data_IF_526664301133
#
_entry.id   IF_526664301133
#
_cell.length_a   1.000
_cell.length_b   1.000
_cell.length_c   1.000
_cell.angle_alpha   90.00
_cell.angle_beta   90.00
_cell.angle_gamma   90.00
#
_symmetry.space_group_name_H-M   'P 1'
#
loop_
_entity.id
_entity.type
_entity.pdbx_description
1 polymer ?
#
# COMPACT_ATOMS: atom_id res chain seq x y z
N UNK A 1 11.59 -15.80 18.36
CA UNK A 1 10.55 -17.05 18.37
C UNK A 1 9.24 -16.23 18.45
N UNK A 2 9.17 -15.50 19.30
CA UNK A 2 7.37 -14.90 20.00
C UNK A 2 7.15 -14.17 18.50
N UNK A 3 7.88 -13.22 18.23
CA UNK A 3 8.05 -12.37 16.77
C UNK A 3 7.58 -13.07 15.52
N UNK A 4 8.09 -14.02 15.34
CA UNK A 4 7.81 -15.10 13.96
C UNK A 4 6.69 -16.00 13.73
N UNK A 5 6.37 -16.30 14.97
CA UNK A 5 4.71 -16.68 15.44
C UNK A 5 3.42 -15.08 15.25
N UNK A 6 3.99 -14.89 15.77
CA UNK A 6 3.38 -13.32 15.61
C UNK A 6 2.92 -13.08 13.95
N UNK A 7 4.07 -12.72 13.30
CA UNK A 7 4.31 -12.48 11.89
C UNK A 7 3.27 -14.23 11.35
N UNK A 8 3.33 -14.88 11.50
CA UNK A 8 2.44 -16.39 11.01
C UNK A 8 1.21 -15.76 10.81
N UNK A 9 0.59 -15.52 12.54
CA UNK A 9 -0.53 -15.45 12.85
C UNK A 9 -1.67 -14.19 11.74
N UNK A 10 -0.61 -13.21 11.90
CA UNK A 10 -1.60 -12.23 10.62
C UNK A 10 -1.41 -12.34 9.03
N UNK A 11 -0.26 -13.19 8.59
CA UNK A 11 -0.79 -13.46 7.44
C UNK A 11 -1.44 -14.66 7.05
N UNK A 12 -1.48 -15.30 7.41
CA UNK A 12 -2.30 -16.19 7.89
C UNK A 12 -3.98 -16.32 8.37
N UNK A 13 -4.06 -15.42 8.95
CA UNK A 13 -5.34 -14.56 9.99
C UNK A 13 -5.80 -15.95 10.95
N UNK A 14 -4.97 -16.25 11.27
CA UNK A 14 -5.32 -17.05 12.89
C UNK A 14 -4.19 -17.11 14.13
N UNK A 15 -4.47 -17.54 15.01
CA UNK A 15 -4.31 -17.05 16.34
C UNK A 15 -3.68 -18.51 16.85
N UNK A 16 -2.14 -18.30 17.27
CA UNK A 16 -1.51 -19.42 17.59
C UNK A 16 -1.26 -19.30 19.19
N UNK A 17 -1.22 -20.19 20.06
CA UNK A 17 -1.28 -20.09 21.03
C UNK A 17 -0.48 -21.68 21.48
N UNK A 18 0.59 -21.28 22.64
CA UNK A 18 1.59 -22.55 22.88
C UNK A 18 1.84 -23.05 24.61
N UNK A 19 1.93 -23.90 24.92
CA UNK A 19 2.41 -24.43 25.89
C UNK A 19 3.46 -25.62 25.86
N UNK A 20 4.54 -25.21 26.49
CA UNK A 20 6.23 -26.11 26.47
C UNK A 20 5.84 -26.39 24.93
N UNK A 21 5.47 -27.64 24.19
CA UNK A 21 6.14 -28.23 23.09
C UNK A 21 4.75 -28.42 22.09
N UNK A 22 3.64 -27.91 23.18
CA UNK A 22 2.15 -27.94 22.62
C UNK A 22 1.52 -26.70 21.90
N UNK A 23 1.32 -26.33 20.53
CA UNK A 23 0.78 -25.59 19.94
C UNK A 23 -0.52 -25.71 19.03
N UNK A 24 -1.45 -24.91 19.98
CA UNK A 24 -2.91 -24.80 19.56
C UNK A 24 -3.32 -23.69 18.71
N UNK A 25 -3.33 -23.78 17.01
CA UNK A 25 -3.90 -23.18 16.45
C UNK A 25 -5.60 -22.73 16.00
N UNK A 26 -6.12 -21.90 16.00
CA UNK A 26 -7.47 -21.66 15.66
C UNK A 26 -8.17 -20.09 14.89
N UNK A 27 -8.37 -20.95 13.66
CA UNK A 27 -8.75 -19.86 12.41
C UNK A 27 -9.65 -20.60 11.65
N UNK A 28 -9.89 -20.46 10.18
CA UNK A 28 -10.10 -20.87 8.91
C UNK A 28 -9.83 -22.64 9.31
N UNK A 29 -10.38 -23.43 8.83
CA UNK A 29 -9.58 -25.06 8.69
C UNK A 29 -8.62 -24.68 7.88
N UNK A 30 -8.39 -24.31 6.96
CA UNK A 30 -7.51 -23.67 5.80
C UNK A 30 -6.12 -23.22 6.44
N UNK A 31 -6.15 -22.24 6.72
CA UNK A 31 -5.04 -21.14 7.34
C UNK A 31 -4.70 -21.99 8.23
N UNK A 32 -5.33 -23.01 9.01
CA UNK A 32 -4.75 -23.63 10.50
C UNK A 32 -4.18 -25.05 9.63
N UNK A 33 -4.21 -25.29 8.86
CA UNK A 33 -3.88 -26.69 8.30
C UNK A 33 -2.16 -25.94 7.72
N UNK A 34 -2.34 -24.98 6.55
CA UNK A 34 -1.10 -24.67 6.30
C UNK A 34 -0.43 -24.07 7.42
N UNK A 35 -0.58 -23.35 8.74
CA UNK A 35 -0.24 -23.06 9.80
C UNK A 35 0.75 -24.27 10.34
N UNK A 36 0.15 -25.03 10.75
CA UNK A 36 0.57 -26.52 11.72
C UNK A 36 1.25 -26.93 10.55
N UNK A 37 1.34 -26.81 9.15
CA UNK A 37 2.96 -27.63 8.38
C UNK A 37 3.57 -26.67 8.66
N UNK A 38 3.56 -25.15 8.37
CA UNK A 38 4.94 -24.27 8.43
C UNK A 38 5.35 -24.47 9.78
N UNK A 39 4.55 -24.71 11.08
CA UNK A 39 4.94 -24.92 12.22
C UNK A 39 5.79 -25.77 12.26
N UNK A 40 5.64 -27.28 11.79
CA UNK A 40 6.22 -28.26 11.30
C UNK A 40 7.67 -28.87 10.91
N UNK A 41 7.62 -27.79 10.08
CA UNK A 41 8.94 -27.28 8.89
C UNK A 41 10.02 -26.85 9.60
N UNK A 42 9.60 -25.44 10.04
CA UNK A 42 10.33 -24.75 11.22
C UNK A 42 10.93 -25.42 12.12
N UNK A 43 10.14 -26.37 13.06
CA UNK A 43 10.58 -27.17 14.04
C UNK A 43 11.77 -28.19 13.72
N UNK A 44 11.16 -28.62 12.19
CA UNK A 44 12.39 -29.74 11.81
C UNK A 44 14.02 -29.45 11.26
N UNK A 45 13.46 -27.87 11.04
CA UNK A 45 14.49 -26.85 10.51
C UNK A 45 15.44 -26.86 12.23
N UNK A 46 14.86 -26.28 13.24
CA UNK A 46 15.43 -26.07 14.04
C UNK A 46 16.48 -27.13 15.29
N UNK A 47 15.54 -28.69 14.43
CA UNK A 47 16.48 -29.56 15.04
C UNK A 47 17.63 -29.74 14.96
N UNK A 48 18.63 -30.63 16.26
CA UNK A 48 19.91 -30.46 15.82
C UNK A 48 20.45 -31.67 15.14
N UNK A 49 20.64 -30.71 14.41
CA UNK A 49 22.08 -31.82 13.39
C UNK A 49 23.15 -31.52 13.41
N UNK A 50 23.90 -32.63 13.54
CA UNK A 50 25.32 -32.86 14.09
C UNK A 50 26.20 -31.79 14.76
N UNK A 51 25.24 -31.36 15.96
CA UNK A 51 26.13 -30.61 17.31
C UNK A 51 25.36 -29.02 16.89
N UNK A 52 24.91 -28.52 15.99
CA UNK A 52 24.60 -27.20 15.90
C UNK A 52 23.02 -27.29 15.38
N UNK A 53 22.52 -26.42 16.63
CA UNK A 53 21.13 -26.48 15.92
C UNK A 53 20.68 -24.52 14.82
N UNK A 54 20.33 -24.95 14.10
CA UNK A 54 19.76 -24.08 13.38
C UNK A 54 18.89 -23.24 13.75
N UNK A 55 19.64 -21.59 13.71
CA UNK A 55 18.95 -20.86 14.63
C UNK A 55 17.62 -20.30 13.52
N UNK A 56 16.39 -20.23 13.58
CA UNK A 56 15.08 -19.91 13.00
C UNK A 56 15.39 -18.12 12.52
N UNK A 57 15.68 -17.85 11.31
CA UNK A 57 15.83 -16.75 11.14
C UNK A 57 14.44 -15.77 10.55
N UNK A 58 14.01 -14.44 10.86
CA UNK A 58 13.10 -13.73 10.32
C UNK A 58 12.70 -14.51 8.46
N UNK A 59 13.90 -14.45 7.73
CA UNK A 59 13.85 -15.29 6.60
C UNK A 59 13.22 -16.47 6.36
N UNK A 60 13.62 -17.36 7.24
CA UNK A 60 13.41 -18.87 7.35
C UNK A 60 10.97 -18.49 7.34
N UNK A 61 10.90 -17.72 7.95
CA UNK A 61 9.48 -17.97 8.36
C UNK A 61 9.17 -17.36 7.01
N UNK A 62 9.74 -16.20 6.61
CA UNK A 62 9.24 -15.64 5.94
C UNK A 62 8.71 -16.11 4.33
N UNK A 63 9.96 -17.23 4.35
CA UNK A 63 9.98 -18.28 3.00
C UNK A 63 8.96 -19.53 3.09
N UNK A 64 8.85 -19.97 4.78
CA UNK A 64 7.74 -21.06 4.71
C UNK A 64 6.55 -20.01 4.44
N UNK A 65 6.03 -19.16 5.13
CA UNK A 65 4.67 -18.45 4.66
C UNK A 65 4.58 -18.45 3.42
N UNK A 66 5.54 -18.22 2.60
CA UNK A 66 5.38 -17.74 1.05
C UNK A 66 5.01 -19.06 0.08
N UNK A 67 6.02 -19.93 0.53
CA UNK A 67 5.92 -21.82 -0.11
C UNK A 67 4.48 -22.17 0.06
N UNK A 68 3.91 -21.35 1.66
CA UNK A 68 2.51 -22.32 1.93
C UNK A 68 1.64 -22.00 1.20
N UNK A 69 1.18 -20.49 0.88
CA UNK A 69 0.64 -19.30 -0.19
C UNK A 69 0.50 -20.01 -1.80
N UNK A 70 2.26 -20.50 -2.05
CA UNK A 70 2.37 -20.77 -3.69
C UNK A 70 1.17 -22.34 -3.61
N UNK A 71 2.03 -23.02 -2.91
CA UNK A 71 1.38 -24.38 -2.97
C UNK A 71 -0.41 -24.36 -2.82
N UNK A 72 -0.84 -23.13 -2.29
CA UNK A 72 -2.55 -22.79 -2.04
C UNK A 72 -3.15 -22.00 -3.45
N UNK A 73 -2.02 -21.89 -4.28
CA UNK A 73 -2.70 -21.16 -5.42
C UNK A 73 -2.41 -22.75 -6.30
N UNK A 74 -1.47 -23.01 -6.56
CA UNK A 74 -1.32 -24.57 -7.46
C UNK A 74 -2.55 -25.41 -7.27
N UNK A 75 -3.08 -25.54 -5.75
CA UNK A 75 -4.01 -26.63 -5.64
C UNK A 75 -5.26 -26.27 -5.90
N UNK A 76 -5.33 -24.77 -6.25
CA UNK A 76 -6.65 -23.89 -6.41
C UNK A 76 -6.58 -24.30 -8.19
N UNK A 77 -5.64 -24.23 -8.93
CA UNK A 77 -5.90 -24.00 -10.40
C UNK A 77 -5.97 -25.64 -10.66
N UNK A 78 -5.51 -26.79 -10.14
CA UNK A 78 -5.93 -27.85 -10.11
C UNK A 78 -7.02 -28.13 -9.86
N UNK A 79 -7.74 -27.62 -9.05
CA UNK A 79 -8.82 -27.94 -8.91
C UNK A 79 -10.17 -27.40 -9.41
N UNK A 80 -9.73 -25.83 -10.22
CA UNK A 80 -10.47 -25.64 -11.15
C UNK A 80 -10.17 -26.38 -12.72
N UNK A 81 -8.68 -26.86 -13.19
CA UNK A 81 -8.90 -27.56 -14.32
C UNK A 81 -9.44 -28.89 -14.10
N UNK A 82 -9.62 -29.44 -12.65
CA UNK A 82 -10.33 -30.66 -12.84
C UNK A 82 -11.96 -30.50 -12.39
N UNK A 83 -12.73 -29.24 -12.54
CA UNK A 83 -13.65 -29.50 -12.51
C UNK A 83 -14.73 -28.67 -13.83
N UNK A 84 -13.49 -28.40 -14.77
CA UNK A 84 -13.74 -27.94 -15.92
C UNK A 84 -14.92 -28.40 -17.18
N UNK A 85 -15.30 -29.95 -16.64
CA UNK A 85 -16.27 -30.95 -17.46
C UNK A 85 -17.24 -31.41 -16.19
N UNK A 86 -17.93 -30.23 -16.32
CA UNK A 86 -19.77 -30.86 -16.87
C UNK A 86 -20.77 -29.20 -16.38
N UNK A 87 -21.32 -29.24 -17.64
CA UNK A 87 -22.78 -28.62 -17.91
C UNK A 87 -23.15 -27.47 -17.33
N UNK A 88 -23.13 -26.83 -17.50
CA UNK A 88 -23.82 -25.33 -17.75
C UNK A 88 -25.04 -25.61 -16.48
N UNK A 89 -25.75 -24.81 -15.33
CA UNK A 89 -26.92 -24.24 -14.74
C UNK A 89 -26.71 -23.27 -15.00
N UNK A 90 -27.32 -21.77 -14.86
CA UNK A 90 -27.42 -20.60 -14.72
C UNK A 90 -29.11 -20.69 -13.40
N UNK A 91 -28.42 -20.26 -12.27
CA UNK A 91 -29.58 -20.20 -11.26
C UNK A 91 -29.16 -20.35 -10.05
N UNK A 92 -27.93 -19.86 -9.47
CA UNK A 92 -27.73 -19.67 -7.56
C UNK A 92 -26.90 -18.74 -7.75
N UNK A 93 -27.21 -17.77 -8.06
CA UNK A 93 -26.32 -16.37 -8.00
C UNK A 93 -27.08 -15.10 -6.58
N UNK A 94 -28.26 -15.89 -6.39
CA UNK A 94 -28.73 -15.27 -5.18
C UNK A 94 -28.88 -15.27 -3.59
N UNK A 95 -28.06 -16.51 -3.43
CA UNK A 95 -28.08 -17.04 -1.90
C UNK A 95 -26.53 -17.37 -1.41
N UNK A 96 -25.50 -17.07 -2.51
CA UNK A 96 -23.99 -16.70 -2.40
C UNK A 96 -23.73 -15.92 -1.49
N UNK A 97 -24.32 -14.29 -1.73
CA UNK A 97 -24.32 -13.05 -1.53
C UNK A 97 -24.62 -12.94 0.05
N UNK A 98 -25.53 -13.54 0.87
CA UNK A 98 -26.33 -13.41 1.84
C UNK A 98 -24.89 -14.11 2.99
N UNK A 99 -24.12 -14.99 2.75
CA UNK A 99 -23.23 -15.61 3.50
C UNK A 99 -21.87 -15.40 3.46
N UNK A 100 -21.58 -14.17 2.36
CA UNK A 100 -20.28 -13.26 2.81
C UNK A 100 -20.65 -11.77 3.57
N UNK A 101 -21.60 -11.64 3.80
CA UNK A 101 -21.93 -10.39 4.21
C UNK A 101 -21.72 -10.90 6.14
N UNK A 102 -21.52 -11.71 6.50
CA UNK A 102 -21.76 -11.84 8.20
C UNK A 102 -19.93 -12.19 8.42
N UNK A 103 -18.89 -11.69 7.74
CA UNK A 103 -17.58 -11.19 8.12
C UNK A 103 -16.71 -10.09 8.15
N UNK A 104 -17.52 -9.00 7.35
CA UNK A 104 -17.15 -7.62 7.62
C UNK A 104 -17.43 -6.76 9.24
N UNK A 105 -16.98 -7.86 10.20
CA UNK A 105 -17.47 -6.66 11.94
C UNK A 105 -16.27 -6.93 12.44
N UNK A 106 -15.07 -7.12 12.06
CA UNK A 106 -14.01 -6.37 12.49
C UNK A 106 -13.13 -5.29 12.02
N UNK A 107 -13.86 -3.94 11.75
CA UNK A 107 -13.63 -3.30 11.23
C UNK A 107 -12.04 -3.11 11.50
N UNK A 108 -11.23 -3.27 10.78
CA UNK A 108 -9.79 -2.53 11.08
C UNK A 108 -9.34 -1.57 11.55
N UNK A 109 -9.10 -1.49 12.77
CA UNK A 109 -9.10 0.41 13.68
C UNK A 109 -7.87 -0.21 13.76
N UNK A 110 -7.40 1.19 13.26
CA UNK A 110 -5.42 1.76 13.58
C UNK A 110 -6.04 2.13 14.76
N UNK A 111 -5.47 1.65 15.67
CA UNK A 111 -5.37 2.79 16.92
C UNK A 111 -4.11 3.14 17.11
N UNK A 112 -4.00 4.53 17.45
CA UNK A 112 -2.76 5.73 17.70
C UNK A 112 -2.87 6.07 19.11
N UNK A 113 -1.83 6.47 19.88
CA UNK A 113 -1.57 6.62 20.89
C UNK A 113 -2.50 8.52 21.16
N UNK A 114 -2.74 9.12 20.22
CA UNK A 114 -3.66 9.88 20.20
C UNK A 114 -5.06 10.09 19.45
N UNK A 115 -5.23 8.63 19.20
CA UNK A 115 -6.76 8.57 18.34
C UNK A 115 -6.93 7.53 17.79
N UNK A 116 -8.06 7.35 17.41
CA UNK A 116 -8.40 6.03 16.49
C UNK A 116 -8.87 6.26 14.83
N UNK A 117 -7.59 5.86 14.03
CA UNK A 117 -7.85 6.17 12.71
C UNK A 117 -8.68 4.72 12.20
N UNK A 118 -9.80 5.48 11.63
CA UNK A 118 -10.68 4.48 10.91
C UNK A 118 -10.90 4.79 9.47
N UNK A 119 -10.53 3.69 8.74
CA UNK A 119 -11.30 3.75 7.07
C UNK A 119 -12.37 4.13 7.34
N UNK A 120 -12.83 5.20 6.42
CA UNK A 120 -14.51 5.85 6.07
C UNK A 120 -15.63 5.21 5.05
N UNK A 121 -14.61 4.30 3.96
CA UNK A 121 -15.34 3.34 3.06
C UNK A 121 -14.58 2.14 2.73
N UNK A 122 -15.54 1.39 1.87
CA UNK A 122 -15.71 -0.09 2.19
C UNK A 122 -13.76 -0.47 1.08
N UNK A 123 -13.24 0.50 -0.20
CA UNK A 123 -12.28 0.75 -0.39
C UNK A 123 -11.33 1.35 0.28
N UNK A 124 -10.68 2.25 1.68
CA UNK A 124 -10.14 2.76 2.38
C UNK A 124 -10.16 1.04 2.87
N UNK A 125 -11.37 0.34 3.90
CA UNK A 125 -10.73 -0.81 4.61
C UNK A 125 -10.00 -1.88 3.74
N UNK A 126 -10.17 -1.91 2.44
CA UNK A 126 -9.40 -3.05 1.43
C UNK A 126 -8.36 -2.45 1.68
N UNK A 127 -8.20 -1.31 1.59
CA UNK A 127 -6.36 -1.13 1.36
C UNK A 127 -5.64 -1.47 2.48
N UNK A 128 -6.33 -0.65 3.49
CA UNK A 128 -5.54 -1.11 4.95
C UNK A 128 -5.59 -2.50 5.21
N UNK A 129 -6.72 -3.40 4.51
CA UNK A 129 -6.59 -4.63 4.94
C UNK A 129 -4.95 -5.11 3.71
N UNK A 130 -5.04 -5.03 2.95
CA UNK A 130 -4.10 -5.03 2.31
C UNK A 130 -2.68 -4.68 2.71
N UNK A 131 -2.21 -3.42 3.03
CA UNK A 131 -1.20 -3.54 3.67
C UNK A 131 -0.94 -3.75 4.90
N UNK A 132 -1.63 -4.71 5.46
CA UNK A 132 -1.20 -5.48 6.41
C UNK A 132 -0.82 -6.73 5.80
N UNK A 133 -1.62 -7.60 4.71
CA UNK A 133 -1.79 -8.84 5.01
C UNK A 133 -0.39 -9.49 3.69
N UNK A 134 -0.10 -7.66 2.87
CA UNK A 134 0.98 -7.73 1.86
C UNK A 134 2.28 -7.27 2.15
N UNK A 135 3.50 -7.62 1.15
CA UNK A 135 4.36 -7.85 1.26
C UNK A 135 4.60 -5.78 0.92
N UNK A 136 3.97 -6.05 -0.20
CA UNK A 136 3.81 -4.73 -1.08
C UNK A 136 2.83 -4.15 -1.45
N UNK A 137 2.02 -3.12 -0.87
CA UNK A 137 1.06 -2.57 -1.68
C UNK A 137 1.15 -1.15 -2.14
N UNK A 138 0.21 -1.28 -3.05
CA UNK A 138 0.03 -0.24 -3.75
C UNK A 138 -1.26 0.54 -4.01
N UNK A 139 -1.20 2.02 -3.36
CA UNK A 139 -2.67 2.51 -3.22
C UNK A 139 -2.72 4.20 -4.41
N UNK A 140 -3.21 3.54 -5.43
CA UNK A 140 -3.58 4.79 -6.42
C UNK A 140 -4.72 5.57 -6.84
N UNK A 141 -4.36 6.59 -6.45
CA UNK A 141 -5.80 6.97 -7.09
C UNK A 141 -5.66 8.49 -6.59
N UNK A 142 -6.80 9.59 -7.24
CA UNK A 142 -6.84 10.78 -6.42
C UNK A 142 -6.56 11.56 -5.58
N UNK A 143 -6.42 12.67 -4.90
CA UNK A 143 -5.70 13.48 -4.07
C UNK A 143 -7.05 13.27 -3.18
N UNK A 144 -6.94 13.14 -1.91
CA UNK A 144 -7.76 13.50 -0.59
C UNK A 144 -8.66 12.24 -0.57
N UNK A 145 -8.19 11.02 -1.17
CA UNK A 145 -8.82 9.63 -0.87
C UNK A 145 -8.14 9.02 0.64
N UNK A 146 -6.95 9.44 1.09
CA UNK A 146 -6.28 9.50 2.46
C UNK A 146 -5.55 8.49 2.03
N UNK A 147 -5.51 7.87 0.78
CA UNK A 147 -4.04 7.06 0.81
C UNK A 147 -2.59 6.74 1.74
N UNK A 148 -2.14 8.00 1.62
CA UNK A 148 -0.76 8.60 2.33
C UNK A 148 -1.09 8.65 3.54
N UNK A 149 -2.05 9.03 4.23
CA UNK A 149 -2.49 9.23 5.36
C UNK A 149 -2.88 7.87 6.04
N UNK A 150 -3.35 7.03 5.69
CA UNK A 150 -3.70 5.73 5.85
C UNK A 150 -2.37 4.89 5.91
N UNK A 151 -1.51 4.75 4.82
CA UNK A 151 -0.04 4.14 5.08
C UNK A 151 0.39 4.68 5.95
N UNK A 152 0.91 5.81 6.45
CA UNK A 152 1.29 6.39 7.70
C UNK A 152 0.63 5.81 9.07
N UNK A 153 -0.56 5.56 9.23
CA UNK A 153 -1.39 4.99 10.29
C UNK A 153 -1.05 3.80 10.64
N UNK A 154 -1.10 2.23 9.30
CA UNK A 154 -0.37 1.34 9.26
C UNK A 154 0.76 1.17 9.73
N UNK A 155 2.01 2.65 9.16
CA UNK A 155 3.16 2.48 9.78
C UNK A 155 3.23 2.72 11.29
N UNK A 156 2.80 3.57 11.83
CA UNK A 156 3.37 3.72 12.91
C UNK A 156 2.52 2.59 13.91
N UNK A 157 0.96 1.92 13.46
CA UNK A 157 0.79 0.95 14.26
C UNK A 157 1.46 -0.18 14.33
N UNK A 158 2.16 -0.69 12.72
CA UNK A 158 3.30 -1.73 13.06
C UNK A 158 4.27 -1.16 13.75
N UNK A 159 4.64 0.00 14.03
CA UNK A 159 5.62 0.27 14.83
C UNK A 159 5.49 0.24 16.45
N UNK A 160 4.28 0.40 16.58
CA UNK A 160 3.97 0.65 17.96
C UNK A 160 3.57 -0.95 19.09
N UNK A 161 3.04 -1.93 17.81
CA UNK A 161 3.30 -3.11 18.03
C UNK A 161 4.27 -4.01 17.71
N UNK A 162 5.42 -3.34 17.57
CA UNK A 162 6.80 -3.84 17.34
C UNK A 162 7.06 -5.10 16.14
N UNK A 163 6.09 -4.88 15.37
CA UNK A 163 6.52 -5.74 13.87
C UNK A 163 7.57 -5.37 13.15
N UNK A 164 7.66 -3.73 12.92
CA UNK A 164 8.83 -3.31 12.48
C UNK A 164 9.75 -2.74 13.51
N UNK A 165 10.76 -2.35 13.04
CA UNK A 165 11.88 -1.91 14.26
C UNK A 165 12.01 0.07 13.71
N UNK A 166 11.84 0.07 12.59
CA UNK A 166 11.80 1.49 11.99
C UNK A 166 10.82 1.66 10.48
N UNK A 167 10.43 3.08 10.78
CA UNK A 167 9.59 3.41 9.79
C UNK A 167 10.62 4.67 8.68
N UNK A 168 10.40 4.44 7.71
CA UNK A 168 10.76 4.61 6.64
C UNK A 168 10.10 5.86 5.60
N UNK A 169 9.91 7.04 5.70
CA UNK A 169 8.89 7.81 4.28
C UNK A 169 9.91 8.90 3.37
N UNK A 170 9.57 8.39 2.02
CA UNK A 170 10.26 8.79 1.20
C UNK A 170 9.37 9.61 -0.11
N UNK A 171 9.90 10.62 -0.83
CA UNK A 171 9.28 10.64 -1.83
C UNK A 171 10.53 11.24 -3.06
N UNK A 172 10.08 11.55 -4.17
CA UNK A 172 11.11 11.19 -5.02
C UNK A 172 11.21 12.84 -5.03
N UNK A 173 12.36 13.15 -5.64
CA UNK A 173 12.41 14.46 -5.48
C UNK A 173 12.34 15.05 -6.99
N UNK A 174 10.80 16.56 -6.98
CA UNK A 174 10.59 16.50 -8.45
C UNK A 174 10.30 17.89 -8.48
N UNK A 175 10.96 18.16 -9.31
CA UNK A 175 10.60 20.41 -9.59
C UNK A 175 9.45 20.07 -10.00
N UNK A 176 8.65 20.69 -8.78
CA UNK A 176 6.92 21.10 -8.99
C UNK A 176 6.72 22.50 -9.95
N UNK A 177 7.30 23.06 -10.50
CA UNK A 177 6.86 24.24 -11.22
C UNK A 177 7.81 25.26 -10.45
N UNK A 178 8.84 25.04 -9.53
CA UNK A 178 10.09 26.01 -9.08
C UNK A 178 11.25 24.92 -9.14
N UNK A 179 12.27 25.28 -10.14
CA UNK A 179 13.82 24.65 -9.87
C UNK A 179 13.67 24.96 -8.26
N UNK A 180 14.24 23.52 -7.87
CA UNK A 180 15.15 23.23 -6.77
C UNK A 180 16.29 24.33 -6.23
N UNK A 181 16.56 24.65 -7.59
CA UNK A 181 17.88 25.94 -6.98
C UNK A 181 17.45 27.53 -6.38
N UNK A 182 16.17 27.60 -6.69
CA UNK A 182 16.15 29.20 -6.09
C UNK A 182 15.55 29.20 -4.17
N UNK A 183 15.33 27.97 -3.80
CA UNK A 183 15.03 27.57 -2.11
C UNK A 183 16.52 28.39 -1.79
N UNK A 184 16.26 29.23 -1.05
CA UNK A 184 18.01 29.63 -0.36
C UNK A 184 17.49 28.62 1.02
N UNK A 185 19.25 28.27 1.73
CA UNK A 185 19.35 26.80 2.71
C UNK A 185 19.86 25.48 1.71
N UNK A 186 20.07 24.88 2.98
CA UNK A 186 21.00 23.67 2.72
C UNK A 186 20.49 22.68 1.98
N UNK A 187 20.62 21.81 1.50
CA UNK A 187 20.05 20.45 0.25
C UNK A 187 18.41 20.18 1.33
N UNK A 188 18.87 19.75 2.82
CA UNK A 188 17.79 19.66 3.45
C UNK A 188 16.51 20.35 3.75
N UNK A 189 17.13 21.83 3.80
CA UNK A 189 15.81 22.58 4.36
C UNK A 189 15.36 23.32 2.45
N UNK A 190 15.79 22.78 1.37
CA UNK A 190 15.21 22.89 0.26
C UNK A 190 13.77 21.69 0.03
N UNK A 191 14.26 20.47 0.65
CA UNK A 191 13.48 19.24 0.50
C UNK A 191 12.64 19.19 1.40
N UNK A 192 12.52 19.87 2.63
CA UNK A 192 11.32 20.16 3.53
C UNK A 192 10.29 20.42 3.55
N UNK A 193 9.46 21.16 2.45
CA UNK A 193 8.36 21.87 1.95
C UNK A 193 7.90 20.27 1.89
N UNK A 194 8.82 19.56 0.90
CA UNK A 194 7.88 18.37 -0.02
C UNK A 194 7.39 17.41 0.85
N UNK A 195 7.91 17.27 1.90
CA UNK A 195 7.88 16.35 2.87
C UNK A 195 7.04 16.41 4.34
N UNK A 196 6.57 17.69 4.41
CA UNK A 196 6.01 18.31 5.57
C UNK A 196 3.91 17.53 5.33
N UNK A 197 4.07 17.05 4.42
CA UNK A 197 2.52 16.65 4.98
C UNK A 197 2.72 14.98 5.52
N UNK A 198 3.96 14.49 5.34
CA UNK A 198 4.42 13.26 6.08
C UNK A 198 4.40 13.68 7.33
N UNK A 199 5.49 14.70 7.93
CA UNK A 199 5.70 15.08 9.00
C UNK A 199 4.23 15.69 9.70
N UNK A 200 3.35 16.34 9.36
CA UNK A 200 1.73 16.48 9.55
C UNK A 200 1.18 15.19 10.00
N UNK A 201 1.06 14.33 9.25
CA UNK A 201 0.24 12.75 9.48
C UNK A 201 1.21 12.20 10.54
N UNK A 202 2.36 12.52 11.08
CA UNK A 202 3.30 11.39 12.15
C UNK A 202 2.69 12.54 13.70
N UNK A 203 3.06 13.91 13.29
CA UNK A 203 2.76 14.86 14.62
C UNK A 203 1.22 14.35 14.84
N UNK A 204 0.30 13.95 13.59
CA UNK A 204 -1.47 14.14 14.63
C UNK A 204 -1.32 12.50 15.29
N UNK A 205 -0.45 11.73 14.69
CA UNK A 205 -0.66 10.43 15.59
C UNK A 205 -0.30 9.80 16.73
N UNK A 206 1.37 10.40 16.83
CA UNK A 206 2.01 9.96 17.57
C UNK A 206 2.61 11.43 18.74
N UNK A 207 2.62 12.44 18.09
CA UNK A 207 2.77 13.68 18.81
C UNK A 207 4.09 14.71 18.81
N UNK A 208 3.91 15.61 18.41
CA UNK A 208 5.62 16.36 18.05
C UNK A 208 6.63 15.85 19.24
N UNK A 209 6.87 16.24 20.20
CA UNK A 209 7.83 15.87 21.13
C UNK A 209 7.91 13.78 20.91
N UNK A 210 7.17 13.23 20.43
CA UNK A 210 7.53 11.81 20.27
C UNK A 210 8.12 11.80 18.91
N UNK A 211 7.66 11.94 17.67
CA UNK A 211 8.01 11.58 16.24
C UNK A 211 9.48 12.53 16.10
N UNK A 212 9.76 13.92 16.92
CA UNK A 212 11.07 14.38 17.20
C UNK A 212 12.24 13.34 17.64
N UNK A 213 11.47 12.94 18.93
CA UNK A 213 12.96 12.01 19.75
C UNK A 213 13.23 10.45 19.03
N UNK A 214 12.05 10.13 17.78
CA UNK A 214 12.13 9.13 17.10
C UNK A 214 12.96 9.09 15.75
N UNK A 215 12.64 10.36 15.57
CA UNK A 215 13.51 11.00 13.97
C UNK A 215 15.26 10.82 15.03
N UNK A 216 15.23 11.87 15.77
CA UNK A 216 16.50 11.98 16.41
C UNK A 216 16.80 10.47 16.49
N UNK A 217 16.48 9.38 16.81
CA UNK A 217 17.21 8.24 17.17
C UNK A 217 17.59 7.46 15.85
N UNK A 218 16.86 7.74 14.85
CA UNK A 218 16.47 7.10 13.74
C UNK A 218 15.29 5.89 13.24
N UNK A 219 14.72 6.10 14.44
CA UNK A 219 13.57 5.07 14.27
C UNK A 219 12.71 5.62 13.40
N UNK A 220 12.43 7.14 13.12
CA UNK A 220 11.55 7.65 12.01
C UNK A 220 12.70 7.82 11.32
N UNK A 221 12.63 7.71 9.92
CA UNK A 221 13.43 8.01 8.92
C UNK A 221 13.14 8.85 7.76
N UNK A 222 13.05 9.96 7.33
CA UNK A 222 12.29 10.83 5.97
C UNK A 222 13.32 11.50 5.29
N UNK A 223 13.59 10.38 4.20
CA UNK A 223 14.28 10.89 2.94
C UNK A 223 13.85 10.88 1.74
N UNK A 224 15.11 11.75 0.64
CA UNK A 224 14.85 11.69 -0.58
C UNK A 224 14.85 10.35 -1.04
N UNK A 225 14.20 9.76 -2.13
CA UNK A 225 13.90 8.37 -2.88
C UNK A 225 15.64 8.06 -3.34
N UNK A 226 16.76 8.89 -3.91
CA UNK A 226 17.71 8.63 -4.13
C UNK A 226 18.56 7.96 -2.85
N UNK A 227 18.08 8.41 -1.36
CA UNK A 227 19.12 7.61 -0.64
C UNK A 227 18.34 6.23 -0.16
N UNK A 228 17.78 5.89 -1.18
CA UNK A 228 17.47 4.15 -1.44
C UNK A 228 18.46 3.32 -1.97
N UNK A 229 19.23 3.80 -2.95
CA UNK A 229 20.51 3.00 -3.21
C UNK A 229 21.30 2.70 -2.59
N UNK A 230 22.01 0.98 -2.84
CA UNK A 230 22.29 0.69 -2.51
C UNK A 230 22.09 0.06 -0.87
N UNK A 231 20.89 0.42 -0.39
CA UNK A 231 20.54 -0.13 0.90
C UNK A 231 19.70 -1.49 0.64
N UNK A 232 19.25 -2.17 1.52
CA UNK A 232 18.59 -3.06 1.84
C UNK A 232 17.81 -2.63 3.15
N UNK A 233 16.78 -2.72 2.98
CA UNK A 233 15.61 -2.32 3.83
C UNK A 233 14.45 -3.13 4.86
N UNK A 234 15.74 -3.70 5.63
CA UNK A 234 14.79 -5.29 7.01
C UNK A 234 14.30 -4.26 8.14
N UNK A 235 13.32 -5.33 8.61
CA UNK A 235 12.66 -4.99 9.74
C UNK A 235 12.27 -3.45 9.80
N UNK A 236 11.62 -3.33 8.23
CA UNK A 236 11.15 -1.52 8.05
C UNK A 236 9.93 -1.61 7.88
N UNK A 237 9.11 -0.58 8.17
CA UNK A 237 7.98 0.36 7.38
C UNK A 237 8.35 1.02 6.37
N UNK A 238 8.40 0.97 4.79
CA UNK A 238 8.24 2.17 4.28
C UNK A 238 7.52 2.82 3.40
N UNK A 239 7.56 3.82 2.99
CA UNK A 239 6.62 4.83 2.25
C UNK A 239 7.22 5.55 1.69
N UNK A 240 6.57 4.75 0.05
CA UNK A 240 7.02 5.61 -1.24
C UNK A 240 5.87 6.05 -1.55
N UNK A 241 5.90 8.01 -1.39
CA UNK A 241 4.44 9.35 -1.87
C UNK A 241 5.18 9.51 -3.25
N UNK A 242 3.76 10.00 -3.64
CA UNK A 242 4.15 10.63 -5.06
C UNK A 242 4.78 9.85 -5.72
N UNK A 243 4.42 8.41 -6.06
CA UNK A 243 5.45 7.77 -6.16
C UNK A 243 4.96 7.44 -8.40
N UNK A 244 4.04 8.33 -8.38
CA UNK A 244 3.49 9.09 -10.13
C UNK A 244 4.93 9.57 -10.49
N UNK A 245 5.83 10.36 -9.88
CA UNK A 245 6.84 11.43 -10.53
C UNK A 245 7.92 10.33 -10.37
N UNK A 246 8.05 8.78 -10.35
CA UNK A 246 8.89 8.41 -10.01
C UNK A 246 9.43 7.96 -11.70
N UNK A 247 10.38 7.35 -12.18
CA UNK A 247 10.98 6.98 -13.25
C UNK A 247 10.63 5.24 -13.28
N UNK A 248 10.81 4.59 -14.27
CA UNK A 248 10.84 3.18 -14.16
C UNK A 248 12.29 2.50 -13.37
N UNK A 249 13.49 2.84 -13.90
CA UNK A 249 14.50 3.08 -13.03
C UNK A 249 14.30 3.29 -11.36
N UNK A 250 13.69 4.08 -11.20
CA UNK A 250 13.59 4.91 -10.11
C UNK A 250 12.54 3.30 -9.21
N UNK A 251 11.61 3.36 -9.63
CA UNK A 251 10.78 2.21 -8.56
C UNK A 251 11.38 0.88 -9.09
N UNK A 252 12.18 0.51 -9.93
CA UNK A 252 13.04 -0.70 -9.77
C UNK A 252 13.77 -0.82 -8.91
N UNK A 253 14.20 0.12 -8.58
CA UNK A 253 15.62 0.37 -7.85
C UNK A 253 15.00 0.31 -6.15
N UNK A 254 14.00 0.84 -6.23
CA UNK A 254 13.47 1.03 -4.48
C UNK A 254 12.59 0.04 -4.35
N UNK A 255 11.76 -0.58 -5.27
CA UNK A 255 11.16 -2.08 -5.05
C UNK A 255 12.27 -3.40 -4.58
N UNK A 256 13.75 -3.31 -5.39
CA UNK A 256 14.54 -4.27 -5.31
C UNK A 256 15.25 -3.98 -4.05
N UNK A 257 15.24 -2.80 -3.01
CA UNK A 257 15.63 -2.50 -1.85
C UNK A 257 15.02 -3.00 -0.72
N UNK A 258 13.42 -3.72 -0.86
CA UNK A 258 12.61 -3.98 0.26
C UNK A 258 12.98 -5.43 1.01
N UNK A 259 13.64 -5.58 1.99
CA UNK A 259 14.49 -6.66 2.54
C UNK A 259 13.29 -7.42 3.21
N UNK A 260 13.68 -8.28 4.29
CA UNK A 260 13.05 -9.23 4.95
C UNK A 260 12.28 -8.36 6.51
N UNK A 261 11.31 -8.63 6.57
CA UNK A 261 10.29 -8.86 7.57
C UNK A 261 9.81 -6.88 7.37
N UNK A 262 10.15 -6.93 6.34
CA UNK A 262 10.10 -5.51 5.91
C UNK A 262 8.39 -5.09 4.58
N UNK A 263 7.89 -3.86 5.12
CA UNK A 263 6.57 -4.39 4.63
C UNK A 263 6.33 -2.63 3.50
N UNK A 264 6.17 -2.38 2.14
CA UNK A 264 6.03 -1.60 1.58
C UNK A 264 4.90 -1.04 1.28
N UNK A 265 4.84 0.64 1.27
CA UNK A 265 3.28 0.87 0.42
C UNK A 265 3.90 2.40 -0.51
N UNK A 266 3.07 2.02 -1.78
CA UNK A 266 3.51 2.75 -2.59
C UNK A 266 2.42 3.80 -2.95
N UNK A 267 2.32 5.04 -2.83
CA UNK A 267 1.13 5.64 -2.84
C UNK A 267 1.31 6.76 -3.79
N UNK A 268 0.29 7.14 -5.04
CA UNK A 268 0.38 7.94 -5.71
C UNK A 268 -0.71 8.42 -6.47
N UNK A 269 -0.53 9.44 -7.33
CA UNK A 269 -1.81 9.59 -8.58
C UNK A 269 -1.48 9.68 -10.01
N UNK A 270 -1.79 8.50 -10.41
CA UNK A 270 -1.69 8.62 -12.60
C UNK A 270 -2.04 9.51 -12.92
N UNK A 271 -2.98 10.69 -12.38
CA UNK A 271 -3.10 11.33 -13.08
C UNK A 271 -3.05 13.16 -12.90
N UNK A 272 -1.60 12.95 -11.78
CA UNK A 272 -1.11 13.77 -11.45
C UNK A 272 0.69 13.91 -11.84
N UNK A 273 1.22 13.46 -12.95
CA UNK A 273 2.00 12.89 -12.99
C UNK A 273 3.17 14.13 -13.69
N UNK A 274 4.55 14.53 -12.51
CA UNK A 274 4.88 15.91 -12.90
C UNK A 274 6.23 15.43 -14.04
N UNK A 275 6.62 14.49 -13.86
CA UNK A 275 7.53 14.24 -15.27
C UNK A 275 8.12 14.88 -16.74
N UNK A 276 8.94 14.93 -17.35
CA UNK A 276 9.02 15.69 -18.51
C UNK A 276 8.27 14.48 -19.55
N UNK A 277 7.32 14.92 -20.34
CA UNK A 277 6.37 14.36 -21.30
C UNK A 277 7.21 13.44 -21.83
N UNK A 278 8.40 13.39 -22.11
CA UNK A 278 8.82 12.01 -22.78
C UNK A 278 9.28 10.82 -21.74
N UNK A 279 8.73 11.27 -20.42
CA UNK A 279 9.40 10.20 -19.46
C UNK A 279 8.05 9.80 -18.76
N UNK A 280 8.07 7.82 -18.72
CA UNK A 280 7.49 6.84 -18.59
C UNK A 280 7.37 7.44 -17.05
N UNK A 281 5.98 7.26 -16.61
CA UNK A 281 5.46 7.51 -14.91
C UNK A 281 6.24 5.92 -14.54
N UNK A 282 7.07 5.69 -13.60
CA UNK A 282 7.25 4.12 -12.75
C UNK A 282 6.16 3.46 -11.90
N UNK A 283 5.15 4.66 -11.66
CA UNK A 283 4.33 3.91 -11.04
C UNK A 283 3.31 3.27 -12.40
N UNK A 284 3.13 3.97 -13.18
CA UNK A 284 2.34 3.67 -14.25
C UNK A 284 2.48 2.26 -14.86
N UNK A 285 4.11 1.74 -14.68
CA UNK A 285 4.47 0.86 -15.54
C UNK A 285 4.39 -0.43 -14.57
N UNK A 286 4.65 0.25 -13.49
CA UNK A 286 4.52 -1.20 -12.07
C UNK A 286 2.91 -1.65 -12.02
N UNK A 287 1.90 -0.45 -12.25
CA UNK A 287 0.87 -1.23 -12.44
C UNK A 287 0.94 -2.01 -13.75
N UNK A 288 1.19 -2.25 -14.69
CA UNK A 288 1.00 -3.17 -15.57
C UNK A 288 1.81 -3.77 -15.77
N UNK A 289 2.89 -3.95 -15.08
CA UNK A 289 4.47 -5.55 -14.86
C UNK A 289 3.73 -6.36 -13.84
N UNK A 290 3.29 -5.76 -12.53
CA UNK A 290 3.79 -6.37 -11.17
C UNK A 290 2.00 -7.22 -10.98
N UNK A 291 1.01 -6.86 -12.00
CA UNK A 291 -0.29 -7.06 -11.50
C UNK A 291 -0.31 -8.83 -10.87
N UNK A 292 0.50 -9.89 -11.81
CA UNK A 292 -0.03 -11.48 -11.05
C UNK A 292 1.22 -11.88 -10.60
N UNK A 293 1.91 -10.76 -9.40
CA UNK A 293 3.05 -11.44 -7.88
C UNK A 293 2.42 -11.53 -7.23
N UNK A 294 2.77 -12.66 -6.53
CA UNK A 294 2.00 -12.75 -5.56
C UNK A 294 2.84 -12.09 -4.31
N UNK A 295 2.04 -11.95 -3.02
CA UNK A 295 2.47 -10.39 -2.11
C UNK A 295 2.71 -9.43 -2.27
N UNK A 296 1.93 -9.03 -3.45
CA UNK A 296 1.88 -7.47 -4.22
C UNK A 296 0.54 -7.06 -4.37
N UNK A 297 -0.11 -6.71 -3.61
CA UNK A 297 -1.77 -6.27 -4.00
C UNK A 297 -1.78 -4.10 -4.53
N UNK A 298 -2.63 -4.16 -5.23
CA UNK A 298 -3.15 -2.76 -5.91
C UNK A 298 -4.96 -2.37 -5.11
N UNK A 299 -4.88 -1.20 -5.26
CA UNK A 299 -6.13 -0.66 -4.30
C UNK A 299 -6.30 0.52 -5.61
N UNK A 300 -7.47 0.85 -6.01
CA UNK A 300 -7.49 2.08 -7.13
C UNK A 300 -8.68 2.80 -6.77
N UNK A 301 -8.25 3.80 -5.59
CA UNK A 301 -9.15 4.94 -5.56
C UNK A 301 -9.93 5.70 -6.86
N UNK A 302 -11.21 5.52 -6.28
CA UNK A 302 -11.54 7.32 -7.47
C UNK A 302 -12.15 8.22 -6.27
N UNK A 303 -12.75 8.74 -7.32
CA UNK A 303 -13.63 10.75 -6.68
C UNK A 303 -14.40 10.28 -5.86
N UNK A 304 -15.47 9.16 -5.87
CA UNK A 304 -16.15 8.62 -4.68
C UNK A 304 -15.57 8.55 -3.53
N UNK A 305 -14.37 8.10 -3.58
CA UNK A 305 -13.63 7.77 -2.21
C UNK A 305 -12.66 8.95 -1.53
N UNK A 306 -13.17 9.99 -2.52
CA UNK A 306 -12.75 11.40 -1.60
C UNK A 306 -13.41 11.24 -0.02
N UNK A 307 -12.63 11.71 0.83
CA UNK A 307 -13.61 11.92 2.32
C UNK A 307 -12.90 13.48 2.68
N UNK A 308 -14.21 14.84 2.48
CA UNK A 308 -13.20 15.63 2.93
C UNK A 308 -14.14 16.60 3.63
N UNK A 309 -13.84 17.39 4.49
CA UNK A 309 -15.38 18.39 4.74
C UNK A 309 -16.13 18.52 4.11
N UNK A 310 -17.70 18.82 4.11
CA UNK A 310 -18.66 18.99 3.36
C UNK A 310 -18.72 20.73 2.38
N UNK A 311 -18.06 21.35 3.79
CA UNK A 311 -18.33 22.99 2.96
C UNK A 311 -16.87 22.77 1.68
N UNK A 312 -16.20 22.14 2.18
CA UNK A 312 -14.78 21.74 1.16
C UNK A 312 -14.85 21.01 -0.28
N UNK A 313 -15.91 20.00 0.01
CA UNK A 313 -16.62 19.34 -0.82
C UNK A 313 -17.66 20.41 -1.73
N UNK A 314 -18.60 21.40 -1.12
CA UNK A 314 -19.50 21.89 -1.53
C UNK A 314 -18.31 23.02 -2.77
N UNK A 315 -17.50 23.53 -1.96
CA UNK A 315 -16.56 24.72 -3.34
C UNK A 315 -15.78 23.94 -4.27
N UNK A 316 -15.26 22.66 -4.17
CA UNK A 316 -15.21 21.93 -5.57
C UNK A 316 -15.84 22.17 -6.47
N UNK A 317 -17.37 21.27 -5.91
CA UNK A 317 -18.21 21.58 -6.84
C UNK A 317 -18.72 22.54 -7.78
N UNK A 318 -18.32 23.65 -6.80
CA UNK A 318 -19.03 25.27 -7.28
C UNK A 318 -17.73 25.48 -8.24
N UNK A 319 -16.53 25.03 -8.08
CA UNK A 319 -15.43 25.75 -9.02
C UNK A 319 -15.31 24.64 -10.39
N UNK A 320 -16.32 23.40 -10.12
CA UNK A 320 -16.39 22.29 -11.19
C UNK A 320 -17.10 22.62 -11.91
N UNK A 321 -18.31 23.23 -11.78
CA UNK A 321 -19.28 23.64 -12.20
C UNK A 321 -18.98 24.93 -12.89
N UNK A 322 -18.48 25.48 -12.67
CA UNK A 322 -17.81 27.06 -13.32
C UNK A 322 -17.01 26.49 -14.25
N UNK A 323 -16.47 26.00 -14.05
CA UNK A 323 -15.17 25.56 -15.30
C UNK A 323 -15.91 24.86 -16.47
N UNK A 324 -17.00 24.01 -15.67
CA UNK A 324 -17.85 22.89 -16.99
C UNK A 324 -18.35 23.82 -17.79
N UNK A 325 -19.27 25.27 -17.35
CA UNK A 325 -19.60 26.17 -18.08
C UNK A 325 -18.54 27.17 -18.88
N UNK A 326 -17.69 27.26 -18.48
CA UNK A 326 -16.41 27.93 -19.28
C UNK A 326 -16.61 27.13 -20.65
N UNK A 327 -16.22 25.77 -20.07
CA UNK A 327 -15.27 24.66 -21.00
C UNK A 327 -16.82 24.43 -22.49
N UNK A 328 -17.91 24.62 -21.69
CA UNK A 328 -19.29 24.44 -22.98
C UNK A 328 -19.18 26.05 -23.83
N UNK A 329 -19.32 27.21 -23.05
CA UNK A 329 -19.42 28.34 -23.74
C UNK A 329 -18.17 28.12 -24.59
N UNK A 330 -16.55 27.82 -24.79
CA UNK A 330 -15.54 28.10 -25.03
C UNK A 330 -15.56 26.89 -26.63
N UNK A 331 -16.58 25.57 -26.46
CA UNK A 331 -16.72 24.68 -27.67
C UNK A 331 -18.15 25.31 -28.01
N UNK A 332 -18.73 26.06 -27.77
CA UNK A 332 -20.19 26.71 -28.49
C UNK A 332 -19.59 27.71 -29.47
N UNK A 333 -18.86 28.69 -29.06
CA UNK A 333 -17.90 29.84 -29.68
C UNK A 333 -16.78 28.74 -30.73
N UNK A 334 -16.33 28.12 -30.54
CA UNK A 334 -15.54 27.35 -31.62
C UNK A 334 -16.39 26.38 -32.93
N UNK A 335 -17.41 25.78 -32.00
CA UNK A 335 -18.41 24.98 -33.05
C UNK A 335 -19.35 26.59 -34.10
N UNK A 336 -19.42 27.52 -33.45
CA UNK A 336 -20.00 28.85 -34.29
C UNK A 336 -19.03 29.20 -35.14
N UNK A 337 -17.87 29.41 -34.92
CA UNK A 337 -16.27 30.12 -35.89
C UNK A 337 -16.27 29.14 -37.05
N UNK A 338 -16.23 27.57 -36.63
CA UNK A 338 -16.25 26.66 -38.10
C UNK A 338 -17.23 26.49 -38.60
N UNK A 339 -18.82 26.87 -38.15
CA UNK A 339 -19.88 26.94 -39.08
C UNK A 339 -20.12 28.27 -39.88
N UNK A 340 -19.38 29.30 -39.88
CA UNK A 340 -19.34 30.61 -40.81
C UNK A 340 -17.44 30.56 -41.64
N UNK A 341 -16.76 29.63 -41.41
CA UNK A 341 -15.91 29.29 -42.25
C UNK A 341 -16.42 28.48 -43.13
N UNK A 342 -16.63 27.42 -43.21
CA UNK A 342 -17.16 26.40 -44.06
C UNK A 342 -18.19 26.92 -44.78
N UNK A 343 -18.90 28.01 -44.65
CA UNK A 343 -20.02 28.68 -45.79
C UNK A 343 -19.41 30.04 -46.42
N UNK A 344 -17.75 30.62 -45.84
CA UNK A 344 -17.50 31.54 -47.07
C UNK A 344 -16.63 30.38 -48.12
N UNK A 345 -16.10 29.16 -47.86
CA UNK A 345 -15.66 28.45 -48.94
C UNK A 345 -16.29 27.89 -50.08
N UNK A 346 -17.62 27.64 -49.56
CA UNK A 346 -18.64 26.91 -50.46
C UNK A 346 -19.15 28.66 -51.55
N UNK A 347 -19.09 29.45 -51.33
CA UNK A 347 -19.53 30.21 -51.90
C UNK A 347 -18.41 30.88 -52.79
#
# INVERSE_FOLDING_TARGET
MDDNLKTIERRLGVEISYRGHEFTVVGKPKNSQSVVLILKDLYLESQIVKGEGKIITPEMVHLAILEADCLEQEQLSDKISSKSSNQVDNKTDSLLDDQLGNKYDDMVTIKTKRGVVKPRNGNQQTYVQNIITNDISFGVGVAGTGKTYLAVACAVDALERQEVRRILLTRPAVEAGEKLGFLPGDLSQKIDPYLRPLYDALFEMLGFERVEKLIERNVIEIAPLAYMRGRTLNDAFIILDESQNTTVEQIKMFLTRIGFNSRAVITGDITQVDLPRHQMSGLRHAVEVLQDINGISFNFFQSKDVVRHPVVARVIDAYDSHDQKINRQNQEKKQAQQSSNNKSDAS
#
